data_IF_988161175983
#
_entry.id   IF_988161175983
#
_cell.length_a   1.000
_cell.length_b   1.000
_cell.length_c   1.000
_cell.angle_alpha   90.00
_cell.angle_beta   90.00
_cell.angle_gamma   90.00
#
_symmetry.space_group_name_H-M   'P 1'
#
loop_
_entity.id
_entity.type
_entity.pdbx_description
1 polymer ?
#
# COMPACT_ATOMS: atom_id res chain seq x y z
N UNK A 1 -12.46 -16.93 -11.20
CA UNK A 1 -11.45 -17.17 -9.81
C UNK A 1 -12.17 -17.28 -8.60
N UNK A 2 -11.69 -17.76 -7.78
CA UNK A 2 -12.11 -18.12 -6.57
C UNK A 2 -12.77 -16.74 -6.09
N UNK A 3 -13.25 -17.18 -5.17
CA UNK A 3 -13.72 -15.62 -3.89
C UNK A 3 -13.02 -15.80 -3.21
N UNK A 4 -12.04 -14.55 -2.57
CA UNK A 4 -11.63 -14.34 -1.22
C UNK A 4 -12.43 -14.90 0.07
N UNK A 5 -11.45 -15.52 0.04
CA UNK A 5 -12.15 -16.20 1.62
C UNK A 5 -11.25 -15.57 2.60
N UNK A 6 -10.34 -14.86 2.63
CA UNK A 6 -9.77 -14.01 4.11
C UNK A 6 -8.92 -12.76 3.36
N UNK A 7 -9.56 -11.78 4.19
CA UNK A 7 -8.68 -10.10 4.09
C UNK A 7 -7.69 -10.37 5.48
N UNK A 8 -6.75 -9.28 4.41
CA UNK A 8 -5.59 -9.03 5.61
C UNK A 8 -5.84 -7.32 6.09
N UNK A 9 -5.67 -7.02 6.75
CA UNK A 9 -5.23 -5.52 7.57
C UNK A 9 -4.02 -4.87 6.86
N UNK A 10 -4.56 -3.32 6.45
CA UNK A 10 -3.24 -2.98 5.82
C UNK A 10 -1.40 -2.92 6.74
N UNK A 11 -2.34 -2.77 8.40
CA UNK A 11 -0.81 -3.30 9.35
C UNK A 11 -0.13 -4.94 8.91
N UNK A 12 -1.12 -5.82 8.84
CA UNK A 12 -0.45 -6.90 9.00
C UNK A 12 -0.11 -7.11 7.61
N UNK A 13 -0.54 -6.72 6.38
CA UNK A 13 0.43 -6.72 5.23
C UNK A 13 1.83 -6.07 5.45
N UNK A 14 2.01 -4.80 5.66
CA UNK A 14 2.85 -3.97 5.79
C UNK A 14 4.07 -4.64 6.17
N UNK A 15 3.68 -5.93 7.70
CA UNK A 15 4.41 -6.14 8.49
C UNK A 15 4.77 -7.70 7.53
N UNK A 16 3.89 -8.34 7.35
CA UNK A 16 3.86 -9.51 5.73
C UNK A 16 5.20 -9.04 4.90
N UNK A 17 4.69 -8.33 4.11
CA UNK A 17 6.02 -7.96 3.31
C UNK A 17 7.23 -7.41 3.67
N UNK A 18 7.21 -6.80 4.81
CA UNK A 18 8.45 -6.09 5.08
C UNK A 18 8.50 -4.61 4.48
N UNK A 19 7.22 -3.80 4.45
CA UNK A 19 7.15 -2.57 4.15
C UNK A 19 6.61 -1.78 5.34
N UNK A 20 7.66 -0.25 4.69
CA UNK A 20 7.35 0.98 5.98
C UNK A 20 4.80 0.82 5.72
N UNK A 21 4.39 1.13 6.97
CA UNK A 21 3.01 1.30 6.68
C UNK A 21 2.14 2.30 6.28
N UNK A 22 2.90 3.25 6.80
CA UNK A 22 2.49 4.82 5.95
C UNK A 22 2.52 4.72 4.37
N UNK A 23 3.81 3.77 4.08
CA UNK A 23 3.65 3.85 2.28
C UNK A 23 2.65 2.95 1.84
N UNK A 24 2.50 2.02 2.56
CA UNK A 24 1.23 0.65 2.30
C UNK A 24 0.17 1.27 2.36
N UNK A 25 -0.24 2.22 3.45
CA UNK A 25 -1.32 3.33 3.46
C UNK A 25 -1.21 4.86 1.87
N UNK A 26 -0.40 4.59 1.82
CA UNK A 26 -0.49 5.98 0.43
C UNK A 26 -0.49 5.28 -0.72
N UNK A 27 -0.17 4.59 -0.82
CA UNK A 27 -0.64 2.74 -2.03
C UNK A 27 -2.10 2.81 -2.05
N UNK A 28 -2.37 2.63 -0.75
CA UNK A 28 -4.36 1.90 -0.67
C UNK A 28 -4.70 3.28 -0.37
N UNK A 29 -4.70 4.58 -0.66
CA UNK A 29 -5.47 5.70 -1.08
C UNK A 29 -5.86 6.20 -2.37
N UNK A 30 -5.29 5.52 -3.58
CA UNK A 30 -5.61 5.34 -4.43
C UNK A 30 -5.97 3.88 -5.21
N UNK A 31 -7.10 3.40 -5.00
CA UNK A 31 -8.06 2.30 -5.23
C UNK A 31 -7.13 1.68 -6.72
N UNK A 32 -6.91 2.54 -7.48
CA UNK A 32 -6.36 2.60 -9.16
C UNK A 32 -4.76 1.75 -8.73
N UNK A 33 -4.23 2.32 -7.71
CA UNK A 33 -2.87 1.68 -7.95
C UNK A 33 -2.96 0.16 -7.36
N UNK A 34 -4.12 -1.09 -7.29
CA UNK A 34 -4.01 -1.95 -6.92
C UNK A 34 -5.41 -2.65 -7.55
N UNK A 35 -5.56 -3.85 -8.57
CA UNK A 35 -6.15 -4.92 -9.25
C UNK A 35 -7.28 -4.35 -8.54
N UNK A 36 -8.68 -4.70 -9.67
CA UNK A 36 -10.01 -3.88 -8.89
C UNK A 36 -10.37 -5.22 -8.01
N UNK A 37 -10.96 -4.92 -7.26
CA UNK A 37 -12.07 -5.79 -6.28
C UNK A 37 -10.64 -7.10 -5.17
N UNK A 38 -9.57 -6.09 -5.54
CA UNK A 38 -8.35 -6.77 -4.19
C UNK A 38 -8.10 -5.98 -3.16
N UNK A 39 -8.37 -4.67 -3.29
CA UNK A 39 -8.97 -3.63 -2.39
C UNK A 39 -9.98 -4.05 -1.83
N UNK A 40 -10.77 -4.20 -0.63
CA UNK A 40 -11.55 -4.48 0.49
C UNK A 40 -11.93 -3.58 1.59
N UNK A 41 -12.78 -2.54 0.93
CA UNK A 41 -13.42 -1.79 2.44
C UNK A 41 -14.50 -2.55 3.45
N UNK A 42 -13.95 -2.78 4.91
CA UNK A 42 -15.05 -3.34 5.87
C UNK A 42 -15.45 -2.65 6.62
N UNK A 43 -16.56 -2.08 6.52
CA UNK A 43 -16.94 -2.03 7.72
C UNK A 43 -17.10 -2.28 9.26
N UNK A 44 -16.21 -1.83 10.05
CA UNK A 44 -16.19 -2.71 11.55
C UNK A 44 -16.68 -2.01 12.36
N UNK A 45 -17.81 -0.98 12.54
CA UNK A 45 -18.38 -0.62 13.02
C UNK A 45 -17.73 1.31 13.36
N UNK A 46 -16.45 1.46 13.10
CA UNK A 46 -16.37 2.78 12.95
C UNK A 46 -16.95 3.73 11.93
N UNK A 47 -16.95 4.77 11.69
CA UNK A 47 -17.42 5.46 10.40
C UNK A 47 -16.93 5.26 9.34
N UNK A 48 -15.31 5.45 9.61
CA UNK A 48 -14.85 5.50 8.39
C UNK A 48 -14.40 3.52 8.00
N UNK A 49 -14.24 2.79 8.77
CA UNK A 49 -13.74 1.53 8.50
C UNK A 49 -12.61 1.07 8.12
N UNK A 50 -12.69 -0.42 7.80
CA UNK A 50 -10.46 -0.09 7.32
C UNK A 50 -10.51 -0.80 6.37
N UNK A 51 -9.15 -0.31 5.37
CA UNK A 51 -9.19 -1.00 3.84
C UNK A 51 -8.25 -2.49 4.15
N UNK A 52 -8.73 -3.29 3.43
CA UNK A 52 -8.20 -4.49 3.47
C UNK A 52 -8.07 -5.45 1.67
N UNK A 53 -6.79 -5.88 2.40
CA UNK A 53 -6.21 -6.87 1.12
C UNK A 53 -6.55 -8.21 0.97
N UNK A 54 -6.70 -8.36 -0.30
CA UNK A 54 -6.96 -10.19 -0.50
C UNK A 54 -5.62 -10.75 -0.73
N UNK A 55 -5.23 -11.96 -0.48
CA UNK A 55 -3.90 -12.77 -1.17
C UNK A 55 -3.67 -11.84 -2.59
N UNK A 56 -4.33 -11.75 -3.73
CA UNK A 56 -3.84 -11.47 -4.98
C UNK A 56 -3.92 -9.64 -4.73
N UNK A 57 -4.27 -9.06 -3.80
CA UNK A 57 -3.95 -7.62 -3.74
C UNK A 57 -2.64 -7.61 -3.43
N UNK A 58 -2.27 -8.23 -2.18
CA UNK A 58 -0.94 -8.14 -1.66
C UNK A 58 -0.12 -8.62 -2.98
N UNK A 59 -0.17 -9.59 -3.57
CA UNK A 59 0.90 -9.91 -5.19
C UNK A 59 0.55 -8.51 -5.74
N UNK A 60 -0.40 -7.92 -6.12
CA UNK A 60 -0.72 -6.34 -6.66
C UNK A 60 -0.03 -5.90 -6.41
N UNK A 61 0.32 -5.43 -4.95
CA UNK A 61 0.51 -4.48 -4.34
C UNK A 61 2.18 -4.52 -4.63
N UNK A 62 2.79 -5.52 -4.29
CA UNK A 62 4.34 -6.12 -4.34
C UNK A 62 4.62 -5.89 -6.06
N UNK A 63 4.02 -6.24 -7.00
CA UNK A 63 4.23 -6.11 -8.23
C UNK A 63 4.59 -4.25 -8.33
N UNK A 64 3.62 -3.43 -7.59
CA UNK A 64 3.41 -2.20 -7.90
C UNK A 64 4.77 -1.62 -7.85
N UNK A 65 4.80 -2.18 -6.16
CA UNK A 65 6.11 -1.61 -5.20
C UNK A 65 6.80 -1.75 -6.36
N UNK A 66 7.67 -3.09 -6.87
CA UNK A 66 8.54 -3.47 -7.52
C UNK A 66 8.79 -2.27 -8.54
N UNK A 67 7.54 -1.97 -9.38
CA UNK A 67 7.58 -0.93 -10.18
C UNK A 67 7.80 -0.01 -10.23
N UNK A 68 7.57 0.85 -9.22
CA UNK A 68 7.77 2.54 -8.44
C UNK A 68 8.97 1.91 -8.14
N UNK A 69 9.85 1.04 -7.54
CA UNK A 69 11.75 1.19 -7.48
C UNK A 69 12.02 1.46 -8.76
N UNK A 70 11.71 0.58 -9.53
CA UNK A 70 12.19 1.35 -10.93
C UNK A 70 12.64 2.49 -11.79
N UNK A 71 11.08 3.49 -11.48
CA UNK A 71 10.92 4.74 -11.61
C UNK A 71 11.76 5.56 -11.37
N UNK A 72 11.87 6.71 -12.46
CA UNK A 72 12.89 8.19 -12.21
C UNK A 72 12.87 8.62 -10.76
N UNK A 73 13.72 8.87 -10.03
CA UNK A 73 13.01 9.21 -7.94
C UNK A 73 12.80 7.92 -7.75
N UNK A 74 12.05 6.86 -8.19
CA UNK A 74 11.44 6.00 -6.91
C UNK A 74 10.18 6.14 -6.12
N UNK A 75 10.43 5.46 -5.08
CA UNK A 75 9.27 5.77 -4.14
C UNK A 75 9.57 6.97 -4.04
N UNK A 76 10.45 8.36 -3.56
CA UNK A 76 10.46 9.48 -3.27
C UNK A 76 9.33 10.16 -4.20
N UNK A 77 9.39 10.00 -5.41
CA UNK A 77 8.99 10.87 -6.37
C UNK A 77 7.56 10.15 -6.74
N UNK A 78 7.00 9.09 -6.17
CA UNK A 78 5.85 8.56 -6.40
C UNK A 78 4.93 9.46 -5.13
N UNK A 79 5.60 9.54 -3.80
CA UNK A 79 4.97 10.42 -2.88
C UNK A 79 4.58 11.39 -3.33
N UNK A 80 5.74 11.93 -3.60
CA UNK A 80 5.55 13.37 -4.31
C UNK A 80 4.16 14.06 -5.38
N UNK A 81 4.57 13.10 -6.15
CA UNK A 81 3.45 13.09 -7.19
C UNK A 81 1.95 12.72 -6.57
N UNK A 82 1.63 11.71 -5.34
CA UNK A 82 0.55 11.60 -4.67
C UNK A 82 0.55 12.82 -3.86
N UNK A 83 1.38 13.50 -4.14
CA UNK A 83 0.99 15.17 -3.00
C UNK A 83 1.23 14.94 -1.69
N UNK A 84 2.02 13.68 -1.06
CA UNK A 84 2.11 13.39 0.83
C UNK A 84 2.91 14.31 0.96
N UNK A 85 2.24 14.81 2.04
CA UNK A 85 3.24 15.42 3.10
C UNK A 85 4.83 15.46 3.31
N UNK A 86 5.82 16.44 3.20
CA UNK A 86 7.49 16.43 3.28
C UNK A 86 7.43 15.88 4.81
N UNK A 87 6.99 15.83 5.83
CA UNK A 87 7.23 15.02 6.82
C UNK A 87 6.84 13.49 7.15
N UNK A 88 5.94 13.26 6.34
CA UNK A 88 5.62 11.72 6.11
C UNK A 88 6.55 11.19 4.90
N UNK A 89 7.14 12.22 4.19
CA UNK A 89 7.87 11.35 3.28
C UNK A 89 8.97 11.12 3.59
N UNK A 90 9.37 11.95 4.41
CA UNK A 90 10.92 11.98 5.50
C UNK A 90 10.79 9.96 6.57
N UNK A 91 9.74 10.41 6.62
CA UNK A 91 9.12 8.81 7.79
C UNK A 91 9.62 7.81 7.07
N UNK A 92 8.60 7.75 5.65
CA UNK A 92 8.94 6.51 4.59
C UNK A 92 10.35 6.46 4.05
N UNK A 93 11.10 7.53 4.00
CA UNK A 93 11.98 7.16 3.03
C UNK A 93 13.39 6.86 4.34
N UNK A 94 12.99 7.07 5.64
CA UNK A 94 13.77 6.39 6.57
C UNK A 94 14.41 5.30 6.24
N UNK A 95 12.41 4.57 6.92
CA UNK A 95 12.42 3.04 6.59
C UNK A 95 12.66 2.36 5.37
N UNK A 96 13.54 3.02 4.28
CA UNK A 96 13.53 2.42 2.85
C UNK A 96 14.98 1.70 3.29
N UNK A 97 14.89 0.32 2.63
CA UNK A 97 16.25 -0.06 2.71
C UNK A 97 17.24 0.37 1.61
N UNK A 98 17.78 0.54 2.24
CA UNK A 98 18.99 1.18 1.73
C UNK A 98 20.02 -0.07 1.11
N UNK A 99 19.26 0.44 -0.24
CA UNK A 99 20.53 -0.85 -1.38
C UNK A 99 21.72 -0.98 -1.29
#
# INVERSE_FOLDING_TARGET
>A
MARPTHVYTIEYVAMLIGENLELVQEIASNSDNIDYGEMIHAYDGSEEGITTFTDRGIESLKEFLADIRTWDGGVRQFLVDEQCDSARIERIMADEPKS
#
